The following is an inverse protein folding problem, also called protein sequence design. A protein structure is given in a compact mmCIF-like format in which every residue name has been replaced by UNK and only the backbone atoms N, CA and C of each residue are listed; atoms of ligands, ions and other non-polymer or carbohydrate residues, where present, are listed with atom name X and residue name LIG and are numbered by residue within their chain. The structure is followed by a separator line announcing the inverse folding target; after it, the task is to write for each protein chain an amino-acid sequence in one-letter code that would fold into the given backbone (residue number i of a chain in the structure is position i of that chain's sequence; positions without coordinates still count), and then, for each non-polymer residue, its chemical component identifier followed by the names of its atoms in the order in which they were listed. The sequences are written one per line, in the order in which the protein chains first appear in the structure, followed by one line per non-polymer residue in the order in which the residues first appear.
data_IF_700859762460
#
_entry.id   IF_700859762460
#
_cell.length_a   1.000
_cell.length_b   1.000
_cell.length_c   1.000
_cell.angle_alpha   90.00
_cell.angle_beta   90.00
_cell.angle_gamma   90.00
#
_symmetry.space_group_name_H-M   'P 1'
#
loop_
_entity.id
_entity.type
_entity.pdbx_description
1 polymer ?
#
# COMPACT_ATOMS: atom_id res chain seq x y z
N UNK A 1 29.99 -40.66 -47.33
CA UNK A 1 30.71 -39.83 -46.42
C UNK A 1 29.77 -38.30 -46.48
N UNK A 2 28.85 -38.19 -45.74
CA UNK A 2 28.21 -37.14 -45.88
C UNK A 2 27.30 -36.89 -44.64
N UNK A 3 27.40 -37.35 -43.70
CA UNK A 3 26.10 -37.61 -42.50
C UNK A 3 26.61 -37.29 -41.46
N UNK A 4 27.99 -36.27 -40.93
CA UNK A 4 28.48 -36.48 -39.59
C UNK A 4 28.84 -34.97 -39.40
N UNK A 5 28.63 -33.82 -39.52
CA UNK A 5 28.83 -32.80 -39.24
C UNK A 5 27.98 -31.57 -39.05
N UNK A 6 26.46 -32.51 -38.86
CA UNK A 6 25.74 -31.63 -38.25
C UNK A 6 25.25 -31.51 -36.65
N UNK A 7 26.24 -31.87 -35.84
CA UNK A 7 25.43 -32.85 -34.14
C UNK A 7 26.78 -32.09 -33.33
N UNK A 8 27.35 -31.45 -33.35
CA UNK A 8 28.45 -30.85 -32.66
C UNK A 8 28.10 -29.47 -32.30
N UNK A 9 27.17 -28.19 -32.93
CA UNK A 9 27.65 -26.99 -33.10
C UNK A 9 26.20 -26.57 -32.14
N UNK A 10 25.66 -27.03 -32.20
CA UNK A 10 24.39 -26.68 -31.11
C UNK A 10 24.00 -26.26 -30.00
N UNK A 11 25.21 -27.34 -29.13
CA UNK A 11 24.59 -27.13 -27.24
C UNK A 11 25.61 -25.84 -26.83
N UNK A 12 26.68 -25.23 -27.61
CA UNK A 12 27.95 -24.52 -27.04
C UNK A 12 27.13 -23.34 -27.10
N UNK A 13 26.72 -22.77 -28.18
CA UNK A 13 26.20 -22.17 -28.77
C UNK A 13 24.88 -21.21 -27.49
N UNK A 14 24.16 -21.84 -27.07
CA UNK A 14 23.20 -21.90 -25.99
C UNK A 14 23.47 -21.58 -24.86
N UNK A 15 24.70 -22.48 -24.42
CA UNK A 15 25.53 -22.17 -23.10
C UNK A 15 26.23 -20.54 -22.97
N UNK A 16 26.87 -20.43 -24.34
CA UNK A 16 27.66 -18.91 -24.59
C UNK A 16 26.79 -17.86 -24.56
N UNK A 17 25.39 -18.13 -24.78
CA UNK A 17 24.62 -17.19 -24.82
C UNK A 17 23.86 -17.05 -23.85
N UNK A 18 23.92 -18.02 -22.56
CA UNK A 18 23.24 -17.83 -21.32
C UNK A 18 23.95 -17.28 -20.05
N UNK A 19 25.65 -17.65 -20.67
CA UNK A 19 26.59 -16.92 -19.58
C UNK A 19 26.60 -15.20 -20.38
N UNK A 20 26.58 -15.25 -21.54
CA UNK A 20 26.44 -13.62 -21.57
C UNK A 20 24.93 -12.66 -21.28
N UNK A 21 23.95 -13.11 -21.07
CA UNK A 21 22.69 -12.97 -20.77
C UNK A 21 22.48 -12.73 -19.27
N UNK A 22 22.96 -13.47 -18.74
CA UNK A 22 22.72 -14.17 -17.23
C UNK A 22 21.43 -14.64 -16.86
N UNK A 23 21.62 -15.69 -15.53
CA UNK A 23 20.05 -16.19 -15.03
C UNK A 23 19.22 -14.36 -15.14
N UNK A 24 17.88 -15.04 -15.21
CA UNK A 24 16.73 -13.77 -14.83
C UNK A 24 16.76 -13.58 -13.31
N UNK A 25 16.64 -14.44 -12.44
CA UNK A 25 17.25 -14.98 -11.22
C UNK A 25 18.49 -14.34 -10.60
N UNK A 26 19.55 -14.55 -11.18
CA UNK A 26 20.79 -13.44 -10.80
C UNK A 26 20.38 -12.20 -10.75
N UNK A 27 20.35 -11.73 -11.72
CA UNK A 27 19.53 -10.13 -11.76
C UNK A 27 18.78 -9.38 -11.02
N UNK A 28 17.47 -10.18 -10.49
CA UNK A 28 16.55 -10.19 -9.10
C UNK A 28 17.24 -10.47 -7.97
N UNK A 29 17.99 -11.40 -7.64
CA UNK A 29 19.02 -11.23 -6.36
C UNK A 29 19.70 -10.28 -6.26
N UNK A 30 20.50 -9.98 -7.42
CA UNK A 30 21.64 -8.64 -7.09
C UNK A 30 20.94 -7.38 -6.92
N UNK A 31 18.99 -7.23 -7.04
CA UNK A 31 18.21 -6.25 -6.52
C UNK A 31 17.95 -6.19 -5.11
N UNK A 32 17.71 -7.01 -4.90
CA UNK A 32 17.29 -7.78 -3.00
C UNK A 32 18.72 -7.78 -2.03
N UNK A 33 19.44 -7.97 -2.87
CA UNK A 33 20.81 -8.50 -1.56
C UNK A 33 21.16 -7.05 -1.06
N UNK A 34 21.33 -6.05 -1.50
CA UNK A 34 21.65 -4.80 -0.69
C UNK A 34 20.22 -4.45 0.30
N UNK A 35 19.09 -5.04 -0.17
CA UNK A 35 17.55 -4.54 0.45
C UNK A 35 18.33 -5.85 2.19
N UNK A 36 18.64 -7.45 1.94
CA UNK A 36 18.68 -8.16 2.80
C UNK A 36 19.84 -7.82 4.00
N UNK A 37 21.14 -7.15 3.45
CA UNK A 37 21.90 -6.83 4.12
C UNK A 37 21.63 -5.52 4.60
N UNK A 38 21.09 -4.94 4.16
CA UNK A 38 20.21 -2.92 5.04
C UNK A 38 19.76 -3.97 6.32
N UNK A 39 18.72 -5.17 6.17
CA UNK A 39 17.80 -5.66 6.87
C UNK A 39 18.98 -6.06 8.36
N UNK A 40 19.74 -6.93 7.71
CA UNK A 40 20.59 -7.28 8.91
C UNK A 40 21.58 -6.28 9.66
N UNK A 41 21.83 -5.32 8.88
CA UNK A 41 22.66 -4.17 9.99
C UNK A 41 21.28 -3.22 10.63
N UNK A 42 20.22 -3.29 10.51
CA UNK A 42 19.22 -3.15 11.28
C UNK A 42 19.12 -3.77 12.68
N UNK A 43 19.07 -5.12 11.94
CA UNK A 43 18.71 -6.27 12.91
C UNK A 43 19.65 -6.51 14.01
N UNK A 44 20.54 -5.78 13.63
CA UNK A 44 22.18 -6.06 14.45
C UNK A 44 21.91 -4.89 15.89
N UNK A 45 21.33 -3.85 15.58
CA UNK A 45 20.60 -2.78 16.54
C UNK A 45 19.35 -3.16 17.66
N UNK A 46 18.63 -4.15 17.24
CA UNK A 46 17.39 -4.33 17.48
C UNK A 46 17.41 -5.14 18.47
N UNK A 47 18.66 -6.30 18.73
CA UNK A 47 18.83 -7.30 19.79
C UNK A 47 18.82 -7.00 21.22
N UNK A 48 19.42 -5.86 21.47
CA UNK A 48 19.10 -4.99 23.18
C UNK A 48 17.95 -4.15 23.23
N UNK A 49 16.80 -4.26 22.42
CA UNK A 49 15.56 -3.58 22.72
C UNK A 49 15.11 -4.70 23.82
N UNK A 50 14.24 -3.99 24.72
CA UNK A 50 12.97 -4.60 25.13
C UNK A 50 11.82 -5.13 24.48
N UNK A 51 11.14 -5.87 24.53
CA UNK A 51 9.93 -6.14 24.06
C UNK A 51 8.71 -5.06 23.72
N UNK A 52 8.25 -4.15 24.78
CA UNK A 52 8.01 -3.10 24.85
C UNK A 52 7.81 -2.20 23.55
N UNK A 53 9.51 -1.62 23.48
CA UNK A 53 10.69 -1.04 22.57
C UNK A 53 10.11 -1.95 21.40
N UNK A 54 10.55 -2.94 21.34
CA UNK A 54 9.81 -3.66 19.65
C UNK A 54 8.56 -3.42 19.31
N UNK A 55 7.77 -3.89 20.40
CA UNK A 55 6.43 -3.39 19.93
C UNK A 55 6.24 -2.13 19.80
N UNK A 56 6.69 -0.72 19.65
CA UNK A 56 6.45 0.65 19.66
C UNK A 56 7.07 0.53 18.26
N UNK A 57 8.09 0.01 18.12
CA UNK A 57 8.16 0.19 16.54
C UNK A 57 7.17 -0.17 15.57
N UNK A 58 6.20 -1.14 15.55
CA UNK A 58 5.11 -1.07 14.49
C UNK A 58 4.07 -0.20 15.00
N UNK A 59 4.32 0.54 15.92
CA UNK A 59 3.13 1.74 16.54
C UNK A 59 3.42 3.02 15.63
N UNK A 60 5.18 2.91 15.72
CA UNK A 60 5.63 4.45 14.90
C UNK A 60 5.38 3.52 13.84
N UNK A 61 5.84 2.65 12.96
CA UNK A 61 5.65 2.51 10.95
C UNK A 61 4.34 3.05 10.81
N UNK A 62 2.89 2.80 11.74
CA UNK A 62 1.78 3.05 11.76
C UNK A 62 1.34 4.47 11.57
N UNK A 63 2.06 5.29 12.90
CA UNK A 63 2.00 6.43 12.56
C UNK A 63 2.75 6.94 11.67
N UNK A 64 3.88 6.74 10.92
CA UNK A 64 4.49 7.78 9.81
C UNK A 64 4.02 7.09 8.69
N UNK A 65 3.28 6.02 8.22
CA UNK A 65 2.61 6.05 7.12
C UNK A 65 1.21 6.65 7.41
N UNK A 66 0.51 6.80 8.04
CA UNK A 66 -0.80 7.56 8.71
C UNK A 66 -0.25 9.23 7.79
N UNK A 67 0.69 9.76 9.13
CA UNK A 67 1.53 11.23 8.68
C UNK A 67 1.54 11.44 7.20
N UNK A 68 2.33 10.65 6.44
CA UNK A 68 2.73 10.73 5.02
C UNK A 68 1.05 10.84 4.55
N UNK A 69 0.23 10.45 4.52
CA UNK A 69 -1.31 10.47 3.92
C UNK A 69 -2.09 11.28 4.57
N UNK A 70 -1.87 12.11 5.57
CA UNK A 70 -3.29 12.65 6.39
C UNK A 70 -3.60 13.99 5.37
N UNK A 71 -2.80 14.37 4.78
CA UNK A 71 -3.26 15.81 3.90
C UNK A 71 -4.03 15.67 2.74
N UNK A 72 -3.85 14.33 1.90
CA UNK A 72 -4.80 13.72 1.02
C UNK A 72 -5.98 13.13 1.66
N UNK A 73 -5.59 12.64 2.93
CA UNK A 73 -7.35 12.04 3.55
C UNK A 73 -8.31 12.99 3.84
N UNK A 74 -7.46 13.72 4.43
CA UNK A 74 -7.87 15.18 5.16
C UNK A 74 -9.01 15.84 3.77
N UNK A 75 -8.47 16.01 2.62
CA UNK A 75 -8.90 16.38 1.34
C UNK A 75 -10.20 15.52 0.97
N UNK A 76 -9.73 14.70 1.14
CA UNK A 76 -10.26 13.49 0.47
C UNK A 76 -11.62 13.30 1.18
N UNK A 77 -11.68 13.57 2.95
CA UNK A 77 -13.00 13.37 3.56
C UNK A 77 -13.64 14.89 3.31
N UNK A 78 -13.01 15.76 2.92
CA UNK A 78 -13.67 17.07 2.83
C UNK A 78 -14.53 17.03 1.28
N UNK A 79 -14.15 16.24 0.69
CA UNK A 79 -14.61 16.45 -0.85
C UNK A 79 -16.17 15.23 -0.77
N UNK A 80 -15.86 14.64 -0.24
CA UNK A 80 -16.86 13.32 0.30
C UNK A 80 -17.98 14.34 1.44
N UNK A 81 -17.38 14.57 2.06
CA UNK A 81 -18.30 15.51 2.47
C UNK A 81 -19.43 16.58 2.08
N UNK A 82 -18.40 17.32 1.12
CA UNK A 82 -19.56 18.24 -0.01
C UNK A 82 -20.08 17.57 -1.02
N UNK A 83 -19.67 16.59 -1.53
CA UNK A 83 -20.73 15.51 -2.50
C UNK A 83 -21.50 14.84 -1.66
N UNK A 84 -21.75 14.81 -0.42
CA UNK A 84 -22.83 13.59 0.35
C UNK A 84 -23.38 15.10 0.62
N UNK A 85 -23.32 16.41 1.39
CA UNK A 85 -24.23 17.37 1.19
C UNK A 85 -25.00 17.98 -0.33
N UNK A 86 -24.66 17.97 -1.35
CA UNK A 86 -24.94 17.88 -2.55
C UNK A 86 -26.17 17.38 -3.10
N UNK A 87 -27.48 17.63 -3.16
CA UNK A 87 -28.56 17.23 -3.98
C UNK A 87 -27.80 16.35 -4.64
N UNK A 88 -28.55 15.03 -5.36
CA UNK A 88 -28.50 14.20 -6.23
C UNK A 88 -28.80 14.80 -7.22
N UNK A 89 -28.57 14.50 -8.72
CA UNK A 89 -28.86 15.30 -9.91
C UNK A 89 -30.64 15.07 -10.36
N UNK A 90 -31.21 13.85 -9.75
CA UNK A 90 -32.82 13.89 -9.91
C UNK A 90 -33.15 14.41 -8.88
N UNK A 91 -32.86 15.23 -7.39
CA UNK A 91 -33.57 15.60 -6.69
C UNK A 91 -32.73 17.43 -7.17
N UNK A 92 -31.87 17.84 -7.77
CA UNK A 92 -31.60 19.07 -8.34
C UNK A 92 -32.39 19.52 -9.23
N UNK A 93 -32.72 18.44 -10.41
CA UNK A 93 -34.12 18.66 -11.33
C UNK A 93 -35.08 18.81 -10.76
N UNK A 94 -35.66 18.28 -9.69
CA UNK A 94 -37.44 18.38 -8.66
C UNK A 94 -37.23 19.80 -8.25
N UNK A 95 -35.91 20.14 -8.03
CA UNK A 95 -35.74 21.55 -6.88
C UNK A 95 -35.64 22.64 -8.13
N UNK A 96 -35.28 22.59 -9.46
CA UNK A 96 -35.59 23.48 -10.19
C UNK A 96 -37.18 23.57 -10.79
N UNK A 97 -37.55 22.55 -11.10
CA UNK A 97 -39.29 22.63 -11.49
C UNK A 97 -40.08 22.75 -10.50
N UNK A 98 -39.66 22.95 -8.77
CA UNK A 98 -40.50 23.21 -7.71
C UNK A 98 -40.39 24.58 -7.77
N UNK A 99 -39.14 25.50 -8.17
CA UNK A 99 -39.05 27.11 -7.89
C UNK A 99 -39.84 28.12 -8.77
N UNK A 100 -40.98 27.20 -9.61
CA UNK A 100 -41.86 27.59 -10.73
C UNK A 100 -43.04 28.18 -10.07
N UNK A 101 -43.52 27.62 -8.59
CA UNK A 101 -44.79 27.76 -8.67
C UNK A 101 -44.97 27.89 -6.57
N UNK A 102 -44.17 28.65 -5.86
CA UNK A 102 -44.12 28.64 -4.49
C UNK A 102 -44.38 30.10 -3.88
N UNK A 103 -46.06 30.18 -3.52
CA UNK A 103 -46.30 31.11 -2.57
C UNK A 103 -45.95 31.04 -1.40
N UNK A 104 -44.97 32.56 -1.07
CA UNK A 104 -44.40 32.92 0.15
C UNK A 104 -44.61 32.60 1.15
N UNK A 105 -44.17 31.30 1.84
CA UNK A 105 -44.59 31.38 3.39
C UNK A 105 -42.86 30.96 3.83
N UNK A 106 -42.77 31.30 5.04
CA UNK A 106 -41.86 31.12 5.76
C UNK A 106 -41.54 29.85 6.33
N UNK A 107 -41.73 29.10 5.85
CA UNK A 107 -41.44 27.28 6.35
C UNK A 107 -40.01 27.08 5.92
N UNK A 108 -39.29 26.32 6.63
CA UNK A 108 -37.95 25.90 6.52
C UNK A 108 -37.67 25.90 4.99
N UNK A 109 -36.61 26.02 4.25
CA UNK A 109 -36.23 25.70 3.17
C UNK A 109 -35.79 24.44 3.08
N UNK A 110 -35.91 23.72 2.31
CA UNK A 110 -35.49 22.27 2.60
C UNK A 110 -34.03 22.58 1.55
N UNK A 111 -33.89 23.47 0.99
CA UNK A 111 -32.37 23.52 0.27
C UNK A 111 -31.45 24.31 1.36
N UNK A 112 -31.87 24.65 2.57
CA UNK A 112 -30.75 25.33 3.04
C UNK A 112 -30.01 24.59 4.18
N UNK A 113 -29.42 23.22 3.80
CA UNK A 113 -28.91 22.46 4.14
C UNK A 113 -28.11 21.63 2.98
N UNK A 114 -28.53 21.97 1.95
CA UNK A 114 -27.52 21.59 0.33
C UNK A 114 -26.42 22.67 0.10
N UNK A 115 -25.53 22.06 -0.45
CA UNK A 115 -24.69 22.70 -0.85
C UNK A 115 -24.85 22.56 -2.34
N UNK A 116 -25.09 23.76 -2.91
CA UNK A 116 -25.60 23.46 -4.28
C UNK A 116 -24.34 23.92 -5.36
N UNK A 117 -24.08 22.47 -5.75
CA UNK A 117 -22.58 22.32 -6.83
C UNK A 117 -23.60 22.04 -8.16
N UNK A 118 -22.86 22.15 -9.09
CA UNK A 118 -23.27 22.00 -10.31
C UNK A 118 -23.07 20.44 -10.95
N UNK A 119 -23.77 19.90 -12.11
CA UNK A 119 -22.71 19.10 -12.44
C UNK A 119 -21.49 18.70 -13.03
N UNK A 120 -21.24 20.30 -13.48
CA UNK A 120 -19.69 20.49 -13.64
C UNK A 120 -18.71 19.76 -13.01
N UNK A 121 -18.87 20.53 -11.43
CA UNK A 121 -18.24 21.28 -10.57
C UNK A 121 -17.95 19.35 -10.03
N UNK A 122 -19.40 19.10 -9.83
CA UNK A 122 -19.61 17.80 -9.37
C UNK A 122 -18.65 16.29 -9.98
N UNK A 123 -18.75 16.84 -11.56
CA UNK A 123 -17.34 15.72 -12.49
C UNK A 123 -16.08 15.77 -11.79
N UNK A 124 -15.57 17.54 -11.99
CA UNK A 124 -14.40 18.24 -11.22
C UNK A 124 -13.77 17.21 -9.89
N UNK A 125 -15.12 17.38 -9.06
CA UNK A 125 -14.36 16.54 -7.84
C UNK A 125 -14.46 15.29 -7.20
N UNK A 126 -15.10 14.31 -8.55
CA UNK A 126 -14.77 13.16 -9.09
C UNK A 126 -13.54 13.39 -9.22
N UNK A 127 -13.21 13.57 -10.41
CA UNK A 127 -11.44 13.59 -10.97
C UNK A 127 -10.58 13.93 -10.08
N UNK A 128 -10.53 15.25 -9.14
CA UNK A 128 -10.00 15.36 -8.06
C UNK A 128 -10.06 13.93 -6.76
N UNK A 129 -10.84 13.55 -6.80
CA UNK A 129 -10.77 12.30 -5.84
C UNK A 129 -9.67 11.03 -6.65
N UNK A 130 -10.21 11.18 -7.53
CA UNK A 130 -9.38 9.77 -8.67
C UNK A 130 -8.11 10.60 -8.61
N UNK A 131 -7.59 11.34 -8.67
CA UNK A 131 -6.31 12.13 -8.69
C UNK A 131 -5.37 11.98 -7.49
N UNK A 132 -6.30 12.21 -6.10
CA UNK A 132 -5.78 12.17 -4.48
C UNK A 132 -5.80 10.20 -4.56
N UNK A 133 -6.54 9.78 -4.97
CA UNK A 133 -6.20 8.42 -4.79
C UNK A 133 -5.17 7.57 -5.84
N UNK A 134 -4.76 8.06 -6.35
CA UNK A 134 -3.15 8.00 -7.18
C UNK A 134 -2.00 8.60 -6.80
N UNK A 135 -2.12 9.46 -6.06
CA UNK A 135 -1.10 9.89 -4.64
C UNK A 135 -0.92 9.44 -3.71
N UNK A 136 -2.12 8.87 -3.43
CA UNK A 136 -2.29 7.77 -1.97
C UNK A 136 -1.53 7.05 -2.50
N UNK A 137 -1.49 5.93 -3.13
CA UNK A 137 -1.21 4.86 -3.30
C UNK A 137 0.25 5.02 -3.90
N UNK A 138 0.82 6.25 -4.59
CA UNK A 138 2.36 6.65 -5.01
C UNK A 138 2.64 6.66 -3.63
N UNK A 139 2.21 7.87 -2.36
CA UNK A 139 2.94 7.97 -1.33
C UNK A 139 2.84 6.50 -0.49
N UNK A 140 1.85 6.17 -0.07
CA UNK A 140 1.78 4.70 0.67
C UNK A 140 2.84 3.64 0.00
N UNK A 141 3.04 3.43 -1.35
CA UNK A 141 4.09 2.20 -1.80
C UNK A 141 5.67 2.73 -1.49
N UNK A 142 5.53 4.26 -1.98
CA UNK A 142 7.42 4.76 -1.11
C UNK A 142 7.44 4.63 0.32
N UNK A 143 6.51 5.18 1.47
CA UNK A 143 6.89 4.77 2.09
C UNK A 143 6.80 3.88 2.99
N UNK A 144 6.04 2.49 1.85
CA UNK A 144 6.18 1.46 2.44
C UNK A 144 7.95 0.43 2.15
N UNK A 145 8.15 1.07 1.03
CA UNK A 145 9.64 0.68 0.48
C UNK A 145 10.39 1.42 1.07
N UNK A 146 10.51 2.16 2.11
CA UNK A 146 11.29 3.11 2.94
C UNK A 146 11.42 2.47 4.14
N UNK A 147 10.34 1.96 4.94
CA UNK A 147 9.66 0.86 6.19
C UNK A 147 10.43 -0.41 5.86
N UNK A 148 10.36 -0.95 5.00
CA UNK A 148 10.65 -2.36 4.02
C UNK A 148 11.62 -3.12 5.38
N UNK A 149 12.99 -2.35 5.13
CA UNK A 149 14.16 -3.39 5.61
C UNK A 149 13.82 -3.01 7.48
N UNK A 150 13.41 -2.57 7.95
CA UNK A 150 13.55 -2.25 9.17
C UNK A 150 12.53 -3.02 9.65
N UNK A 151 11.22 -3.11 8.96
CA UNK A 151 9.96 -3.59 9.32
C UNK A 151 10.39 -5.20 9.55
N UNK A 152 11.19 -5.88 8.21
CA UNK A 152 11.75 -7.18 8.41
C UNK A 152 12.64 -7.50 9.34
N UNK A 153 13.29 -6.69 9.57
CA UNK A 153 14.54 -6.45 10.85
C UNK A 153 13.66 -6.84 12.33
N UNK A 154 12.78 -5.87 12.63
CA UNK A 154 11.98 -6.04 13.67
C UNK A 154 10.92 -7.48 13.80
N UNK A 155 10.63 -7.91 12.41
CA UNK A 155 9.81 -8.98 12.51
C UNK A 155 10.81 -10.36 12.49
N UNK A 156 12.62 -10.30 12.10
CA UNK A 156 13.17 -10.93 12.30
C UNK A 156 13.64 -11.31 13.74
N UNK A 157 13.85 -10.18 14.45
CA UNK A 157 13.79 -10.13 16.18
C UNK A 157 12.88 -10.73 16.83
N UNK A 158 11.60 -10.21 16.22
CA UNK A 158 10.35 -10.92 17.14
C UNK A 158 10.21 -12.59 16.92
N UNK A 159 10.57 -12.79 15.66
CA UNK A 159 10.96 -14.65 15.55
C UNK A 159 11.61 -15.11 16.13
N UNK A 160 13.26 -14.28 16.32
CA UNK A 160 14.17 -15.26 17.09
C UNK A 160 13.46 -15.14 18.85
N UNK A 161 12.91 -14.18 19.61
CA UNK A 161 12.51 -14.33 20.74
C UNK A 161 11.69 -15.06 21.11
N UNK A 162 10.92 -15.35 19.46
CA UNK A 162 9.53 -16.49 20.04
C UNK A 162 10.03 -17.94 19.77
N UNK A 163 11.09 -18.43 19.87
CA UNK A 163 12.08 -19.65 19.34
C UNK A 163 11.80 -20.05 21.33
N UNK A 164 11.23 -21.49 20.72
CA UNK A 164 11.26 -22.48 22.04
C UNK A 164 9.79 -21.91 23.00
N UNK A 165 9.35 -20.91 22.29
CA UNK A 165 7.80 -19.76 23.63
C UNK A 165 6.98 -21.59 23.21
N UNK A 166 5.48 -21.00 23.64
CA UNK A 166 4.25 -21.74 23.32
C UNK A 166 3.31 -20.65 23.38
N UNK A 167 2.89 -21.06 22.27
CA UNK A 167 1.42 -19.90 22.56
C UNK A 167 -0.10 -20.93 22.34
N UNK A 168 -1.18 -20.57 22.26
CA UNK A 168 -2.57 -21.12 21.64
C UNK A 168 -2.65 -20.10 20.76
N UNK A 169 -3.20 -20.61 19.33
CA UNK A 169 -3.72 -20.36 17.91
C UNK A 169 -5.22 -21.43 18.02
N UNK A 170 -6.15 -20.53 17.90
CA UNK A 170 -7.68 -21.79 16.94
C UNK A 170 -7.66 -22.45 18.35
N UNK A 171 -7.88 -22.71 19.06
CA UNK A 171 -7.43 -23.98 20.29
C UNK A 171 -6.13 -24.86 20.05
N UNK A 172 -5.43 -24.80 19.51
CA UNK A 172 -3.97 -25.48 18.95
C UNK A 172 -2.89 -25.01 19.78
N UNK A 173 -1.70 -25.43 20.38
CA UNK A 173 -0.66 -25.24 21.11
C UNK A 173 -0.11 -25.35 19.66
N UNK A 174 0.41 -24.19 19.41
CA UNK A 174 1.75 -23.68 18.48
C UNK A 174 2.88 -23.42 19.94
N UNK A 175 4.35 -24.53 18.88
CA UNK A 175 5.62 -24.22 19.76
C UNK A 175 6.13 -22.96 18.18
N UNK A 176 7.02 -21.87 18.67
CA UNK A 176 7.94 -21.31 17.97
C UNK A 176 9.43 -22.15 17.85
N UNK A 177 9.06 -22.39 16.53
CA UNK A 177 10.58 -23.29 15.59
C UNK A 177 11.00 -22.30 14.83
N UNK A 178 12.19 -22.50 14.31
CA UNK A 178 12.89 -21.84 13.31
C UNK A 178 13.47 -22.98 11.86
N UNK A 179 12.87 -22.76 11.30
CA UNK A 179 13.27 -23.78 9.88
C UNK A 179 14.50 -23.10 9.40
N UNK A 180 15.91 -23.87 9.69
CA UNK A 180 17.13 -23.62 9.35
C UNK A 180 17.20 -23.35 8.15
N UNK A 181 18.09 -22.79 7.00
CA UNK A 181 18.35 -22.35 6.00
C UNK A 181 19.64 -23.13 5.80
N UNK A 182 19.65 -23.96 5.54
CA UNK A 182 20.91 -24.74 4.83
C UNK A 182 21.65 -23.76 3.28
#
# INVERSE_FOLDING_TARGET
FHSLLHSFFLPSMFEWLKNLFGDPNERRLKKIWPIVDEINEIYDTLQDLTDDELRAKTTAFREQLHEAVADIEARQDEINERLRRAPSAATAELMEEADVGGDGQPGTDPRADFDPITLEEREDLYDELDELEEDWLAITEEEMDALLPEAFAVMKETCRRMLGETWQAGGTQIEGGMVPYD
#
